data_IF_941421212488
#
_entry.id   IF_941421212488
#
_cell.length_a   1.000
_cell.length_b   1.000
_cell.length_c   1.000
_cell.angle_alpha   90.00
_cell.angle_beta   90.00
_cell.angle_gamma   90.00
#
_symmetry.space_group_name_H-M   'P 1'
#
loop_
_entity.id
_entity.type
_entity.pdbx_description
1 polymer ?
#
# COMPACT_ATOMS: atom_id res chain seq x y z
N UNK A 1 -14.88 32.86 31.83
CA UNK A 1 -15.87 32.03 31.11
C UNK A 1 -15.77 32.36 29.79
N UNK A 2 -15.80 31.94 28.88
CA UNK A 2 -16.01 32.50 27.10
C UNK A 2 -17.75 32.23 26.83
N UNK A 3 -17.74 32.81 25.85
CA UNK A 3 -19.42 32.79 25.83
C UNK A 3 -19.66 31.31 24.86
N UNK A 4 -20.91 30.81 25.03
CA UNK A 4 -21.18 29.68 24.49
C UNK A 4 -20.79 29.35 22.72
N UNK A 5 -21.15 30.10 21.94
CA UNK A 5 -20.55 30.60 20.56
C UNK A 5 -18.89 29.87 20.43
N UNK A 6 -18.25 30.13 21.69
CA UNK A 6 -16.78 29.53 21.72
C UNK A 6 -16.90 28.08 21.56
N UNK A 7 -17.98 27.70 22.95
CA UNK A 7 -17.46 26.26 23.41
C UNK A 7 -18.23 25.58 22.07
N UNK A 8 -19.24 25.77 21.80
CA UNK A 8 -19.76 25.04 20.50
C UNK A 8 -19.03 25.42 19.03
N UNK A 9 -18.56 26.10 18.98
CA UNK A 9 -17.21 25.99 17.51
C UNK A 9 -15.96 25.17 18.07
N UNK A 10 -15.40 24.71 19.03
CA UNK A 10 -14.74 24.10 19.96
C UNK A 10 -15.13 22.79 19.37
N UNK A 11 -16.51 22.54 20.11
CA UNK A 11 -17.18 21.27 20.02
C UNK A 11 -17.59 20.54 18.71
N UNK A 12 -17.23 21.81 17.62
CA UNK A 12 -17.84 21.05 16.22
C UNK A 12 -16.14 20.57 15.84
N UNK A 13 -15.11 21.62 15.91
CA UNK A 13 -13.56 21.15 15.61
C UNK A 13 -13.52 19.51 16.00
N UNK A 14 -13.75 19.17 17.30
CA UNK A 14 -13.21 18.22 17.94
C UNK A 14 -14.41 16.79 16.76
N UNK A 15 -15.74 17.27 16.92
CA UNK A 15 -16.82 16.73 15.82
C UNK A 15 -16.61 15.75 14.67
N UNK A 16 -15.43 17.38 14.10
CA UNK A 16 -14.99 16.68 12.61
C UNK A 16 -13.80 15.87 13.19
N UNK A 17 -12.73 16.28 13.74
CA UNK A 17 -11.57 15.40 13.91
C UNK A 17 -11.87 13.61 14.43
N UNK A 18 -13.29 13.97 15.60
CA UNK A 18 -13.70 12.47 15.63
C UNK A 18 -13.99 11.37 14.28
N UNK A 19 -14.90 12.51 13.24
CA UNK A 19 -15.21 11.66 12.14
C UNK A 19 -13.68 10.72 11.51
N UNK A 20 -12.91 12.23 11.08
CA UNK A 20 -12.06 11.65 10.67
C UNK A 20 -10.90 10.86 11.16
N UNK A 21 -10.91 10.75 12.53
CA UNK A 21 -10.36 9.21 12.75
C UNK A 21 -11.03 8.41 12.37
N UNK A 22 -12.14 7.46 12.18
CA UNK A 22 -12.85 6.65 11.76
C UNK A 22 -12.45 6.52 9.75
N UNK A 23 -12.66 7.81 9.53
CA UNK A 23 -12.46 7.40 7.73
C UNK A 23 -10.90 6.95 7.89
N UNK A 24 -9.99 7.55 8.81
CA UNK A 24 -8.40 7.04 8.57
C UNK A 24 -8.18 5.68 8.98
N UNK A 25 -9.00 5.08 10.36
CA UNK A 25 -8.97 3.40 10.60
C UNK A 25 -9.98 2.75 9.15
N UNK A 26 -10.91 3.37 8.88
CA UNK A 26 -11.38 2.67 7.36
C UNK A 26 -10.17 2.46 6.35
N UNK A 27 -9.52 3.66 6.11
CA UNK A 27 -8.23 3.93 5.31
C UNK A 27 -7.22 2.47 5.57
N UNK A 28 -6.84 3.05 6.56
CA UNK A 28 -5.96 1.95 7.44
C UNK A 28 -6.41 0.40 7.16
N UNK A 29 -7.71 0.09 7.48
CA UNK A 29 -8.28 -1.47 6.78
C UNK A 29 -8.20 -1.94 5.27
N UNK A 30 -8.25 -0.67 4.11
CA UNK A 30 -8.52 -0.62 3.08
C UNK A 30 -6.57 -0.77 2.35
N UNK A 31 -6.09 -0.18 2.81
CA UNK A 31 -4.37 -0.46 2.39
C UNK A 31 -4.08 -1.98 2.95
N UNK A 32 -4.09 -2.34 4.38
CA UNK A 32 -3.81 -3.40 4.87
C UNK A 32 -4.47 -4.45 3.79
N UNK A 33 -5.80 -4.76 3.34
CA UNK A 33 -6.78 -5.81 2.88
C UNK A 33 -5.87 -5.67 1.09
N UNK A 34 -5.23 -4.75 0.72
CA UNK A 34 -4.68 -4.56 -0.73
C UNK A 34 -3.01 -4.68 -0.35
N UNK A 35 -2.38 -4.76 0.41
CA UNK A 35 -1.33 -4.94 1.05
C UNK A 35 -0.93 -6.59 0.95
N UNK A 36 -2.03 -7.18 1.72
CA UNK A 36 -2.15 -8.65 2.25
C UNK A 36 -2.35 -9.26 0.57
N UNK A 37 -3.28 -9.01 -0.50
CA UNK A 37 -3.44 -9.61 -1.45
C UNK A 37 -2.57 -9.19 -2.30
N UNK A 38 -1.62 -8.37 -2.63
CA UNK A 38 -0.30 -8.55 -3.22
C UNK A 38 0.68 -9.18 -2.67
N UNK A 39 0.74 -9.41 -1.90
CA UNK A 39 1.58 -10.59 -1.11
C UNK A 39 1.14 -11.75 -0.88
N UNK A 40 -0.27 -12.20 -0.41
CA UNK A 40 -0.80 -13.20 -1.37
C UNK A 40 -1.09 -13.39 -2.70
N UNK A 41 -0.84 -12.51 -4.19
CA UNK A 41 -0.17 -12.65 -5.36
C UNK A 41 1.05 -13.47 -5.71
N UNK A 42 1.67 -12.58 -4.40
CA UNK A 42 3.02 -13.12 -4.74
C UNK A 42 3.68 -14.54 -4.49
N UNK A 43 3.03 -14.91 -3.22
CA UNK A 43 2.83 -16.13 -3.35
C UNK A 43 2.53 -17.53 -3.93
N UNK A 44 1.46 -16.62 -4.23
CA UNK A 44 0.95 -17.38 -5.34
C UNK A 44 1.57 -18.10 -6.94
N UNK A 45 2.35 -16.70 -7.06
CA UNK A 45 3.49 -16.75 -8.38
C UNK A 45 5.14 -17.05 -8.13
N UNK A 46 5.39 -17.33 -6.66
CA UNK A 46 6.05 -18.68 -6.36
C UNK A 46 5.93 -20.05 -6.00
N UNK A 47 5.00 -20.38 -5.67
CA UNK A 47 4.68 -21.79 -6.20
C UNK A 47 4.52 -22.04 -7.45
N UNK A 48 4.08 -21.04 -8.70
CA UNK A 48 4.07 -21.60 -9.99
C UNK A 48 5.31 -22.05 -10.46
N UNK A 49 6.40 -20.36 -10.30
CA UNK A 49 7.55 -20.19 -10.37
C UNK A 49 8.30 -21.67 -10.16
N UNK A 50 7.91 -22.05 -9.07
CA UNK A 50 8.79 -23.05 -8.34
C UNK A 50 8.59 -24.90 -8.98
N UNK A 51 7.05 -24.62 -9.60
CA UNK A 51 7.32 -25.89 -10.38
C UNK A 51 7.90 -25.41 -12.06
N UNK A 52 8.03 -24.87 -12.19
CA UNK A 52 8.68 -24.57 -13.58
C UNK A 52 10.39 -24.66 -13.28
N UNK A 53 11.17 -24.49 -11.89
CA UNK A 53 12.29 -24.05 -11.70
C UNK A 53 12.67 -26.07 -11.74
N UNK A 54 11.90 -26.42 -10.92
CA UNK A 54 11.94 -27.92 -10.52
C UNK A 54 11.73 -28.74 -11.73
N UNK A 55 10.74 -28.42 -12.97
CA UNK A 55 10.99 -28.92 -14.24
C UNK A 55 12.43 -28.76 -15.20
N UNK A 56 12.80 -27.47 -14.89
CA UNK A 56 14.37 -27.18 -15.48
C UNK A 56 15.04 -28.09 -15.12
N UNK A 57 15.32 -27.82 -13.61
CA UNK A 57 16.27 -28.55 -12.70
C UNK A 57 16.64 -29.97 -12.93
N UNK A 58 15.19 -30.88 -13.30
CA UNK A 58 15.19 -31.83 -13.15
C UNK A 58 15.49 -32.66 -15.12
N UNK A 59 15.17 -31.47 -15.83
CA UNK A 59 15.79 -31.37 -17.29
C UNK A 59 17.37 -30.73 -17.00
N UNK A 60 17.60 -30.16 -16.86
CA UNK A 60 19.26 -29.90 -16.86
C UNK A 60 19.99 -30.81 -15.89
N UNK A 61 19.39 -31.63 -15.24
CA UNK A 61 20.05 -32.80 -14.38
C UNK A 61 20.35 -34.03 -15.47
N UNK A 62 19.75 -34.45 -15.78
CA UNK A 62 19.55 -35.15 -16.86
C UNK A 62 20.35 -34.96 -17.95
N UNK A 63 20.43 -33.79 -18.39
CA UNK A 63 21.31 -33.44 -19.18
C UNK A 63 22.98 -33.45 -19.09
N UNK A 64 23.04 -33.06 -18.15
CA UNK A 64 24.83 -32.64 -17.30
C UNK A 64 24.87 -34.17 -17.23
N UNK A 65 24.26 -35.16 -16.48
CA UNK A 65 24.06 -36.37 -16.50
C UNK A 65 25.02 -37.37 -17.29
N UNK A 66 24.31 -36.94 -18.84
CA UNK A 66 24.54 -37.80 -20.10
C UNK A 66 25.68 -36.76 -20.71
N UNK A 67 26.33 -35.49 -20.30
CA UNK A 67 27.25 -35.37 -21.04
C UNK A 67 29.04 -35.40 -20.44
N UNK A 68 28.60 -35.44 -18.58
CA UNK A 68 28.97 -36.43 -18.03
C UNK A 68 29.86 -37.72 -18.53
N UNK A 69 28.96 -38.65 -18.99
CA UNK A 69 28.99 -40.08 -19.45
C UNK A 69 29.59 -39.71 -20.42
N UNK A 70 29.12 -39.06 -21.75
CA UNK A 70 29.75 -38.34 -22.99
C UNK A 70 30.75 -38.42 -22.93
N UNK A 71 31.60 -37.65 -22.01
CA UNK A 71 32.83 -37.26 -22.18
C UNK A 71 33.88 -38.37 -21.63
N UNK A 72 33.25 -38.90 -20.18
CA UNK A 72 33.78 -40.55 -19.77
C UNK A 72 34.04 -41.36 -21.09
N UNK A 73 33.39 -41.26 -21.95
CA UNK A 73 33.70 -42.28 -23.47
C UNK A 73 34.37 -41.69 -24.40
N UNK A 74 34.48 -39.92 -24.17
CA UNK A 74 35.02 -39.82 -25.55
C UNK A 74 34.50 -39.53 -26.25
N UNK A 75 32.92 -39.52 -26.42
CA UNK A 75 31.86 -38.72 -27.45
C UNK A 75 32.03 -37.30 -27.09
N UNK A 76 32.17 -36.70 -26.16
CA UNK A 76 31.85 -35.44 -26.22
C UNK A 76 33.04 -34.57 -25.95
N UNK A 77 33.11 -33.31 -25.49
CA UNK A 77 34.25 -32.79 -25.12
C UNK A 77 33.89 -31.95 -23.83
N UNK A 78 35.03 -31.18 -23.17
CA UNK A 78 34.47 -30.77 -21.74
C UNK A 78 33.29 -29.37 -21.99
N UNK A 79 33.65 -28.89 -23.07
CA UNK A 79 32.42 -27.70 -23.56
C UNK A 79 30.87 -27.93 -23.27
N UNK A 80 30.65 -29.16 -23.70
CA UNK A 80 29.62 -29.91 -23.83
C UNK A 80 29.29 -30.08 -21.93
N UNK A 81 30.07 -30.65 -21.26
CA UNK A 81 29.82 -31.06 -19.76
C UNK A 81 29.65 -29.56 -18.93
N UNK A 82 30.59 -28.85 -19.42
CA UNK A 82 30.48 -27.26 -18.18
C UNK A 82 29.47 -26.75 -18.78
N UNK A 83 28.84 -26.53 -19.90
CA UNK A 83 27.77 -25.79 -20.24
C UNK A 83 26.61 -26.56 -19.46
N UNK A 84 26.53 -28.04 -19.42
CA UNK A 84 25.39 -29.01 -18.85
C UNK A 84 25.44 -28.60 -17.26
N UNK A 85 26.75 -28.56 -16.94
CA UNK A 85 27.09 -28.15 -15.06
C UNK A 85 26.43 -27.14 -14.77
N UNK A 86 27.05 -26.06 -15.61
CA UNK A 86 26.30 -24.14 -15.50
C UNK A 86 25.25 -24.28 -15.40
N UNK A 87 24.04 -25.10 -16.92
CA UNK A 87 22.98 -25.14 -16.67
C UNK A 87 22.21 -25.79 -14.93
N UNK A 88 22.69 -26.49 -14.77
CA UNK A 88 21.91 -27.17 -13.52
C UNK A 88 22.15 -26.60 -12.28
N UNK A 89 23.85 -25.87 -12.31
CA UNK A 89 24.08 -24.84 -11.05
C UNK A 89 23.03 -23.57 -11.12
N UNK A 90 22.98 -23.53 -11.99
CA UNK A 90 21.95 -21.81 -12.38
C UNK A 90 20.68 -22.80 -12.04
N UNK A 91 19.54 -23.36 -12.38
CA UNK A 91 18.54 -23.89 -11.79
C UNK A 91 17.99 -24.38 -10.33
N UNK A 92 19.39 -24.99 -9.76
CA UNK A 92 19.48 -25.16 -8.06
C UNK A 92 19.92 -23.92 -7.45
N UNK A 93 20.58 -22.75 -7.83
CA UNK A 93 20.73 -21.53 -7.27
C UNK A 93 18.97 -20.89 -7.33
N UNK A 94 18.67 -20.74 -8.78
CA UNK A 94 17.67 -19.81 -8.65
C UNK A 94 16.30 -20.59 -7.96
N UNK A 95 16.62 -21.96 -7.69
CA UNK A 95 15.67 -22.42 -6.57
C UNK A 95 15.44 -22.16 -5.11
N UNK A 96 17.04 -22.21 -4.71
CA UNK A 96 17.49 -21.59 -3.26
C UNK A 96 16.66 -19.89 -3.40
N UNK A 97 17.14 -19.67 -4.30
CA UNK A 97 17.00 -18.46 -3.81
C UNK A 97 15.12 -17.83 -4.07
N UNK A 98 14.79 -18.60 -4.24
CA UNK A 98 12.92 -18.61 -4.88
C UNK A 98 12.66 -19.11 -3.72
N UNK A 99 12.65 -20.27 -2.59
CA UNK A 99 12.71 -20.52 -1.64
C UNK A 99 12.98 -19.11 -0.48
N UNK A 100 13.98 -18.51 -0.80
CA UNK A 100 14.18 -17.70 0.59
C UNK A 100 12.95 -16.52 0.33
N UNK A 101 12.91 -15.92 -0.82
CA UNK A 101 12.05 -15.01 -1.45
C UNK A 101 10.87 -15.34 -0.83
N UNK A 102 10.06 -16.57 -0.64
CA UNK A 102 8.90 -17.05 -0.73
C UNK A 102 8.55 -16.92 1.13
N UNK A 103 10.25 -17.37 1.82
CA UNK A 103 10.16 -17.27 3.41
C UNK A 103 9.82 -15.95 2.91
N UNK A 104 10.75 -15.17 3.26
CA UNK A 104 10.07 -13.43 3.15
C UNK A 104 9.17 -12.85 2.96
N UNK A 105 8.42 -13.41 2.10
CA UNK A 105 6.79 -13.35 1.98
C UNK A 105 6.04 -13.61 2.57
N UNK A 106 6.33 -15.31 3.28
CA UNK A 106 5.20 -15.41 4.44
C UNK A 106 5.55 -14.60 5.85
N UNK A 107 6.84 -14.34 6.09
CA UNK A 107 7.26 -13.36 7.23
C UNK A 107 6.38 -12.57 6.74
N UNK A 108 6.60 -11.43 5.89
CA UNK A 108 5.30 -10.42 5.32
C UNK A 108 4.19 -10.53 5.80
N UNK A 109 3.46 -11.93 4.99
CA UNK A 109 2.09 -12.29 5.00
C UNK A 109 1.88 -12.07 6.83
N UNK A 110 2.45 -13.03 7.73
CA UNK A 110 2.76 -13.27 8.74
C UNK A 110 2.12 -11.78 9.62
N UNK A 111 3.33 -11.36 9.63
CA UNK A 111 2.79 -9.47 9.87
C UNK A 111 2.00 -8.98 9.51
N UNK A 112 1.03 -9.06 8.98
CA UNK A 112 0.39 -8.33 8.07
C UNK A 112 -1.02 -9.02 8.46
N UNK A 113 -1.26 -9.89 8.83
CA UNK A 113 -2.33 -10.41 9.75
C UNK A 113 -2.17 -10.80 11.39
N UNK A 114 -1.36 -10.53 12.02
CA UNK A 114 -0.81 -10.36 13.09
C UNK A 114 -0.57 -12.22 13.29
N UNK A 115 -0.43 -13.01 12.52
CA UNK A 115 -0.52 -14.67 12.69
C UNK A 115 0.53 -15.24 12.50
N UNK A 116 1.07 -15.85 13.58
CA UNK A 116 2.71 -16.90 13.55
C UNK A 116 2.78 -17.81 12.89
N UNK A 117 1.17 -18.24 12.30
CA UNK A 117 1.25 -19.38 11.56
C UNK A 117 1.47 -19.43 10.47
N UNK A 118 2.20 -20.71 9.56
CA UNK A 118 2.55 -20.43 8.44
C UNK A 118 1.49 -20.70 7.95
N UNK A 119 0.96 -20.22 6.85
CA UNK A 119 0.16 -20.42 5.48
C UNK A 119 0.81 -20.70 4.39
N UNK A 120 0.99 -22.46 4.40
CA UNK A 120 0.88 -22.75 3.13
C UNK A 120 -0.34 -22.98 1.99
N UNK A 121 -0.09 -22.22 0.77
CA UNK A 121 -0.84 -22.22 -0.44
C UNK A 121 -0.69 -23.37 -1.32
N UNK A 122 -0.18 -24.39 -1.31
CA UNK A 122 0.37 -25.18 -2.18
C UNK A 122 -0.63 -25.97 -3.35
N UNK A 123 -2.00 -25.59 -3.31
CA UNK A 123 -2.90 -26.18 -4.12
C UNK A 123 -3.69 -25.26 -4.90
N UNK A 124 -3.63 -23.86 -4.53
CA UNK A 124 -4.30 -23.17 -5.68
C UNK A 124 -3.92 -22.91 -6.94
N UNK A 125 -4.73 -23.32 -7.88
CA UNK A 125 -4.23 -23.32 -9.60
C UNK A 125 -4.68 -21.39 -9.81
N UNK A 126 -2.87 -21.75 -10.43
CA UNK A 126 -2.88 -19.51 -10.31
C UNK A 126 -3.20 -19.37 -11.81
N UNK A 127 -4.08 -18.19 -11.83
CA UNK A 127 -4.60 -17.94 -13.11
C UNK A 127 -5.17 -16.30 -13.34
N UNK A 128 -5.89 -15.32 -13.97
CA UNK A 128 -5.96 -14.02 -14.18
C UNK A 128 -6.81 -14.26 -12.84
N UNK A 129 -6.59 -13.38 -12.32
CA UNK A 129 -7.66 -12.69 -11.31
C UNK A 129 -9.04 -12.14 -11.74
N UNK A 130 -10.26 -11.71 -11.38
CA UNK A 130 -11.22 -11.82 -11.81
C UNK A 130 -11.08 -9.67 -11.98
N UNK A 131 -11.15 -9.18 -13.28
CA UNK A 131 -11.40 -7.76 -13.11
C UNK A 131 -12.76 -7.63 -12.95
N UNK A 132 -13.65 -6.82 -11.65
CA UNK A 132 -14.31 -6.19 -11.28
C UNK A 132 -14.68 -5.17 -12.23
N UNK A 133 -16.58 -5.04 -12.99
CA UNK A 133 -16.57 -3.83 -13.65
C UNK A 133 -15.82 -3.50 -14.20
N UNK A 134 -15.12 -2.99 -15.84
CA UNK A 134 -14.68 -2.01 -16.51
C UNK A 134 -16.02 -1.12 -16.61
N UNK A 135 -15.92 -0.12 -15.89
CA UNK A 135 -16.98 1.23 -16.59
C UNK A 135 -16.03 2.10 -16.39
N UNK A 136 -16.05 2.53 -17.99
CA UNK A 136 -15.14 3.47 -18.28
C UNK A 136 -15.57 4.74 -17.70
N UNK A 137 -16.10 5.02 -16.86
CA UNK A 137 -16.51 6.68 -15.49
C UNK A 137 -15.83 5.76 -14.49
N UNK A 138 -14.63 6.24 -14.29
CA UNK A 138 -14.07 6.44 -12.93
C UNK A 138 -14.66 7.32 -11.52
N UNK A 139 -15.84 6.63 -10.76
CA UNK A 139 -16.49 7.53 -9.69
C UNK A 139 -14.81 8.05 -8.54
N UNK A 140 -14.01 7.42 -8.20
CA UNK A 140 -12.73 8.16 -7.23
C UNK A 140 -12.65 6.57 -6.30
N UNK A 141 -12.47 6.72 -5.45
CA UNK A 141 -11.94 5.46 -4.32
C UNK A 141 -12.49 6.59 -3.24
N UNK A 142 -14.16 6.50 -3.01
CA UNK A 142 -14.49 6.88 -2.21
C UNK A 142 -14.27 7.26 -0.42
N UNK A 143 -13.53 6.41 -0.63
CA UNK A 143 -12.74 6.79 1.10
C UNK A 143 -11.59 7.52 1.53
N UNK A 144 -10.79 7.74 0.11
CA UNK A 144 -9.68 8.84 -0.11
C UNK A 144 -10.47 9.68 -0.44
N UNK A 145 -11.48 10.44 -1.13
CA UNK A 145 -12.49 11.42 -1.64
C UNK A 145 -12.92 11.60 -0.23
N UNK A 146 -13.33 10.86 0.92
CA UNK A 146 -14.33 10.93 2.03
C UNK A 146 -12.95 11.82 2.73
N UNK A 147 -12.08 11.53 2.94
CA UNK A 147 -10.85 11.53 4.08
C UNK A 147 -10.72 12.92 3.77
N UNK A 148 -10.41 13.34 2.53
CA UNK A 148 -9.78 14.26 1.76
C UNK A 148 -10.63 15.59 2.20
N UNK A 149 -12.22 15.52 1.56
CA UNK A 149 -13.54 15.87 1.69
C UNK A 149 -13.42 16.08 3.70
N UNK A 150 -13.09 15.28 4.57
CA UNK A 150 -13.16 15.35 5.53
C UNK A 150 -12.23 16.32 6.59
N UNK A 151 -10.89 16.57 5.93
CA UNK A 151 -10.03 17.34 6.09
C UNK A 151 -10.55 18.71 5.70
N UNK A 152 -11.03 19.17 4.45
CA UNK A 152 -11.95 20.54 4.26
C UNK A 152 -12.64 20.71 5.55
N UNK A 153 -13.27 20.20 6.12
CA UNK A 153 -14.47 20.39 7.04
C UNK A 153 -13.84 20.69 8.35
N UNK A 154 -12.97 19.41 8.46
CA UNK A 154 -11.99 20.55 10.01
C UNK A 154 -11.40 21.54 9.59
N UNK A 155 -10.86 22.18 8.59
CA UNK A 155 -9.84 23.68 8.71
C UNK A 155 -11.35 24.41 8.16
N UNK A 156 -12.67 24.10 7.98
CA UNK A 156 -13.48 24.76 7.90
C UNK A 156 -14.31 25.35 9.50
N UNK A 157 -14.25 24.26 10.15
CA UNK A 157 -14.51 23.86 11.96
C UNK A 157 -13.31 25.06 12.52
N UNK A 158 -12.03 24.42 11.78
CA UNK A 158 -10.93 25.56 12.69
C UNK A 158 -11.12 27.17 12.54
N UNK A 159 -11.66 27.44 11.26
CA UNK A 159 -11.81 29.02 10.90
C UNK A 159 -12.54 29.30 11.96
N UNK A 160 -13.99 29.04 11.90
CA UNK A 160 -14.79 29.12 12.46
C UNK A 160 -14.20 28.92 14.54
N UNK A 161 -13.76 28.37 14.67
CA UNK A 161 -13.12 28.37 16.24
C UNK A 161 -12.27 29.65 16.51
N UNK A 162 -11.42 30.12 15.52
CA UNK A 162 -10.63 31.31 15.68
C UNK A 162 -11.24 32.34 15.47
N UNK A 163 -12.10 32.12 14.79
CA UNK A 163 -13.30 33.75 14.38
C UNK A 163 -14.17 33.51 15.92
N UNK A 164 -14.27 32.61 17.05
CA UNK A 164 -14.77 32.99 17.86
C UNK A 164 -14.35 33.34 18.80
N UNK A 165 -12.71 33.37 18.80
CA UNK A 165 -11.96 33.35 20.01
C UNK A 165 -11.93 35.06 19.94
N UNK A 166 -12.27 36.17 19.13
CA UNK A 166 -12.82 37.21 18.93
C UNK A 166 -14.18 37.80 20.21
N UNK A 167 -14.85 36.60 20.74
CA UNK A 167 -16.27 36.92 21.23
C UNK A 167 -15.78 37.26 22.63
N UNK A 168 -16.36 38.34 23.31
CA UNK A 168 -16.51 38.73 24.57
C UNK A 168 -16.39 37.52 25.16
N UNK A 169 -15.36 37.62 26.61
CA UNK A 169 -15.83 37.11 27.78
C UNK A 169 -15.82 37.32 29.23
N UNK A 170 -16.54 36.27 29.54
CA UNK A 170 -17.21 36.97 31.31
C UNK A 170 -16.23 36.22 32.29
N UNK A 171 -15.97 37.40 32.75
CA UNK A 171 -14.79 37.17 33.61
C UNK A 171 -15.87 37.27 34.96
N UNK A 172 -15.68 36.31 36.15
CA UNK A 172 -15.95 35.91 37.27
C UNK A 172 -14.86 35.59 38.49
N UNK A 173 -15.42 36.03 39.76
CA UNK A 173 -13.88 35.99 40.38
C UNK A 173 -14.90 36.35 41.76
N UNK A 174 -14.20 35.36 42.83
CA UNK A 174 -14.44 35.54 44.38
C UNK A 174 -13.12 35.95 45.07
N UNK A 175 -12.70 36.85 45.58
CA UNK A 175 -11.51 37.60 46.13
C UNK A 175 -12.12 37.27 47.88
N UNK A 176 -11.36 36.73 49.09
CA UNK A 176 -11.36 36.09 50.45
C UNK A 176 -9.65 36.94 50.93
N UNK A 177 -10.03 38.32 51.72
CA UNK A 177 -8.42 38.63 52.10
C UNK A 177 -8.43 38.56 53.64
N UNK A 178 -7.54 38.94 53.88
CA UNK A 178 -7.42 39.28 55.47
C UNK A 178 -6.55 40.44 55.69
N UNK A 179 -7.16 41.20 56.33
CA UNK A 179 -6.73 42.35 56.92
C UNK A 179 -6.07 42.69 58.06
N UNK A 180 -4.28 43.12 58.70
CA UNK A 180 -4.63 43.58 60.26
C UNK A 180 -4.28 44.68 60.14
N UNK A 181 -5.09 45.62 61.00
CA UNK A 181 -5.07 47.06 61.40
C UNK A 181 -6.36 47.63 61.19
N UNK A 182 -6.06 49.07 61.51
CA UNK A 182 -7.43 50.23 61.76
C UNK A 182 -8.02 50.06 60.29
N UNK A 183 -9.53 50.13 59.72
CA UNK A 183 -10.38 50.34 58.94
C UNK A 183 -10.33 51.82 58.61
N UNK A 184 -10.73 52.33 57.80
CA UNK A 184 -11.67 53.50 57.11
C UNK A 184 -12.49 53.97 58.42
N UNK A 185 -13.27 53.07 58.91
CA UNK A 185 -14.31 53.08 59.87
C UNK A 185 -13.97 53.06 60.92
N UNK A 186 -12.86 53.83 61.71
CA UNK A 186 -11.95 53.59 63.03
C UNK A 186 -12.15 52.56 64.15
N UNK A 187 -12.45 51.22 62.88
CA UNK A 187 -12.30 49.89 63.72
C UNK A 187 -10.84 49.20 63.41
N UNK A 188 -10.47 48.68 64.71
CA UNK A 188 -9.56 47.71 64.44
C UNK A 188 -9.82 46.09 63.73
N UNK A 189 -9.21 45.76 62.79
CA UNK A 189 -9.78 44.40 62.24
C UNK A 189 -8.29 43.86 62.43
N UNK A 190 -8.51 42.38 63.26
CA UNK A 190 -7.45 41.11 63.54
C UNK A 190 -7.71 40.58 62.17
N UNK A 191 -6.74 39.62 62.40
CA UNK A 191 -6.08 38.52 60.97
C UNK A 191 -7.53 37.22 61.06
N UNK A 192 -8.31 37.63 62.23
CA UNK A 192 -9.33 36.41 61.97
C UNK A 192 -10.85 36.89 61.32
N UNK A 193 -10.32 38.25 60.97
CA UNK A 193 -11.42 39.12 60.21
C UNK A 193 -11.07 38.96 58.91
N UNK A 194 -11.90 38.21 58.26
CA UNK A 194 -12.09 38.00 56.42
C UNK A 194 -13.15 38.74 55.03
N UNK A 195 -12.75 39.74 54.98
CA UNK A 195 -13.38 40.76 53.97
C UNK A 195 -13.55 39.90 52.50
N UNK A 196 -14.53 39.49 52.24
CA UNK A 196 -15.04 38.70 51.02
C UNK A 196 -15.62 39.83 49.64
N UNK A 197 -15.06 40.26 49.01
CA UNK A 197 -15.12 40.39 47.47
C UNK A 197 -15.72 39.54 46.31
N UNK A 198 -16.97 39.80 45.67
CA UNK A 198 -16.79 39.47 44.21
C UNK A 198 -16.96 40.05 43.06
N UNK A 199 -16.52 39.77 41.98
CA UNK A 199 -16.54 40.92 40.90
C UNK A 199 -17.03 39.96 39.47
N UNK A 200 -18.22 40.75 38.58
CA UNK A 200 -18.29 39.99 37.48
C UNK A 200 -17.45 41.51 36.26
N UNK A 201 -17.05 40.23 35.57
CA UNK A 201 -16.29 41.86 34.39
C UNK A 201 -16.25 41.14 33.04
N UNK A 202 -16.72 41.79 31.99
CA UNK A 202 -16.74 41.47 30.44
C UNK A 202 -15.35 42.21 29.83
N UNK A 203 -15.06 40.93 29.40
CA UNK A 203 -13.50 41.11 28.59
C UNK A 203 -13.90 41.41 26.89
N UNK A 204 -13.10 42.50 26.56
CA UNK A 204 -13.84 42.34 24.88
C UNK A 204 -12.33 42.99 24.66
N UNK A 205 -11.65 41.83 23.62
CA UNK A 205 -10.44 41.60 22.97
C UNK A 205 -10.38 43.29 21.84
N UNK A 206 -9.88 44.25 22.33
CA UNK A 206 -9.95 45.04 21.85
C UNK A 206 -8.58 45.21 20.45
N UNK A 207 -7.63 44.80 21.07
CA UNK A 207 -6.51 44.37 20.34
C UNK A 207 -5.97 43.36 19.52
N UNK A 208 -6.82 43.21 18.55
CA UNK A 208 -7.04 41.71 18.04
C UNK A 208 -6.30 41.54 16.44
N UNK A 209 -4.66 42.15 16.72
CA UNK A 209 -4.33 42.27 15.27
C UNK A 209 -3.58 40.83 15.31
N UNK A 210 -3.11 39.99 16.23
CA UNK A 210 -2.44 39.27 16.01
C UNK A 210 -3.77 37.75 15.84
N UNK A 211 -4.80 37.64 16.32
CA UNK A 211 -6.08 36.67 16.22
C UNK A 211 -6.48 37.04 14.85
N UNK A 212 -6.60 38.32 14.12
CA UNK A 212 -6.55 38.28 12.55
C UNK A 212 -5.79 37.09 11.81
N UNK A 213 -4.36 37.74 11.95
CA UNK A 213 -3.35 37.28 11.53
C UNK A 213 -3.26 35.26 11.34
N UNK A 214 -3.94 35.15 12.67
CA UNK A 214 -4.40 33.68 12.95
C UNK A 214 -5.53 33.29 11.54
N UNK A 215 -6.63 34.04 12.56
CA UNK A 215 -7.64 33.90 11.39
C UNK A 215 -7.22 33.98 9.14
N UNK A 216 -6.37 34.92 9.15
CA UNK A 216 -5.72 34.86 7.97
C UNK A 216 -4.82 33.53 7.50
N UNK A 217 -3.98 33.41 8.26
CA UNK A 217 -3.25 32.07 7.98
C UNK A 217 -3.96 30.47 7.96
N UNK A 218 -5.50 30.66 8.76
CA UNK A 218 -6.44 29.44 9.04
C UNK A 218 -7.21 30.08 7.43
N UNK A 219 -7.84 30.95 6.76
CA UNK A 219 -8.38 30.49 5.51
C UNK A 219 -7.40 30.29 4.37
N UNK A 220 -5.83 30.49 4.55
CA UNK A 220 -4.95 29.81 3.68
C UNK A 220 -5.22 28.21 3.97
N UNK A 221 -5.16 27.95 4.72
CA UNK A 221 -5.16 26.27 5.45
C UNK A 221 -6.59 25.52 4.88
N UNK A 222 -7.60 26.64 4.38
CA UNK A 222 -8.92 26.31 3.97
C UNK A 222 -8.29 25.67 2.51
N UNK A 223 -7.72 26.62 1.63
CA UNK A 223 -7.71 26.77 0.70
C UNK A 223 -7.10 25.49 -0.01
N UNK A 224 -5.62 25.49 1.45
CA UNK A 224 -4.73 24.19 1.20
C UNK A 224 -5.69 22.97 0.92
N UNK A 225 -6.74 22.82 1.88
CA UNK A 225 -7.39 21.80 1.75
C UNK A 225 -7.95 21.19 0.29
N UNK A 226 -8.71 22.56 0.11
CA UNK A 226 -9.33 22.75 -0.82
C UNK A 226 -8.60 22.45 -2.11
N UNK A 227 -7.09 22.59 -2.28
CA UNK A 227 -6.28 22.11 -3.45
C UNK A 227 -6.01 20.62 -3.12
N UNK A 228 -6.09 20.31 -1.81
CA UNK A 228 -5.85 18.96 -1.82
C UNK A 228 -6.61 17.87 -2.61
N UNK A 229 -7.74 18.33 -1.80
CA UNK A 229 -9.24 17.70 -2.36
C UNK A 229 -9.06 18.07 -4.34
N UNK A 230 -9.01 18.53 -4.80
CA UNK A 230 -9.30 18.57 -6.19
C UNK A 230 -8.05 17.64 -6.99
N UNK A 231 -6.41 18.23 -6.06
CA UNK A 231 -5.50 17.22 -6.63
C UNK A 231 -5.72 16.05 -6.22
N UNK A 232 -6.25 15.23 -5.23
CA UNK A 232 -6.55 13.48 -4.72
C UNK A 232 -7.44 13.71 -5.81
N UNK A 233 -8.77 14.38 -6.64
CA UNK A 233 -9.72 13.72 -7.64
C UNK A 233 -8.69 13.50 -9.02
N UNK A 234 -7.90 14.66 -9.15
CA UNK A 234 -6.84 14.16 -10.19
C UNK A 234 -6.30 12.74 -10.12
N UNK A 235 -5.21 12.60 -9.11
CA UNK A 235 -4.27 11.86 -8.86
C UNK A 235 -4.85 9.99 -9.08
N UNK A 236 -6.45 10.24 -8.28
CA UNK A 236 -6.53 9.60 -8.25
C UNK A 236 -7.37 7.95 -10.21
N UNK A 237 -7.96 9.63 -10.57
CA UNK A 237 -8.26 9.66 -11.28
C UNK A 237 -6.81 8.61 -12.71
N UNK A 238 -6.10 9.57 -12.43
CA UNK A 238 -4.79 9.64 -13.26
C UNK A 238 -4.23 7.67 -13.24
N UNK A 239 -4.21 7.45 -11.59
CA UNK A 239 -3.53 6.31 -11.45
C UNK A 239 -4.70 5.35 -12.00
N UNK A 240 -6.32 5.17 -11.74
CA UNK A 240 -7.24 4.54 -12.53
C UNK A 240 -6.81 4.07 -13.72
N UNK A 241 -6.27 5.37 -14.86
CA UNK A 241 -6.40 5.17 -16.25
C UNK A 241 -4.75 4.59 -16.23
N UNK A 242 -3.72 4.91 -15.64
CA UNK A 242 -2.69 4.23 -15.73
C UNK A 242 -2.55 2.88 -15.10
N UNK A 243 -3.46 2.62 -14.57
CA UNK A 243 -2.97 0.93 -14.11
C UNK A 243 -3.92 0.17 -15.06
N UNK A 244 -5.26 0.96 -15.43
CA UNK A 244 -6.52 -0.08 -16.64
C UNK A 244 -5.36 0.13 -17.69
N UNK A 245 -4.52 0.49 -18.36
CA UNK A 245 -3.76 1.04 -19.94
C UNK A 245 -2.54 -0.23 -19.62
N UNK A 246 -1.81 -0.38 -18.38
CA UNK A 246 -0.73 -1.75 -17.93
C UNK A 246 -1.82 -2.70 -18.09
N UNK A 247 -2.57 -2.80 -17.40
CA UNK A 247 -3.69 -3.73 -17.11
C UNK A 247 -3.53 -4.33 -18.49
N UNK A 248 -4.00 -4.02 -19.32
CA UNK A 248 -4.22 -4.13 -20.92
C UNK A 248 -3.10 -4.37 -22.25
N UNK A 249 -2.36 -3.36 -21.98
CA UNK A 249 -1.05 -4.23 -22.35
C UNK A 249 -0.49 -5.64 -21.89
N UNK A 250 -0.90 -5.58 -20.97
CA UNK A 250 -0.71 -7.25 -20.15
C UNK A 250 -1.26 -8.37 -20.33
N UNK A 251 -2.56 -7.79 -20.51
CA UNK A 251 -3.39 -8.95 -20.92
C UNK A 251 -3.42 -9.03 -22.26
N UNK A 252 -2.61 -8.23 -23.08
CA UNK A 252 -2.66 -8.47 -24.69
C UNK A 252 -1.50 -9.45 -24.75
N UNK A 253 -0.56 -9.22 -23.75
CA UNK A 253 0.79 -10.07 -23.78
C UNK A 253 0.61 -11.56 -23.43
N UNK A 254 -0.43 -11.92 -22.44
CA UNK A 254 -1.11 -12.89 -21.62
C UNK A 254 -1.55 -13.66 -22.88
N UNK A 255 -2.62 -13.08 -23.73
CA UNK A 255 -3.05 -13.53 -24.71
C UNK A 255 -2.87 -14.55 -25.33
N UNK A 256 -1.03 -13.74 -25.99
CA UNK A 256 -0.08 -14.11 -26.83
C UNK A 256 0.71 -15.78 -26.21
N UNK A 257 0.81 -15.21 -25.01
CA UNK A 257 1.34 -16.38 -24.07
C UNK A 257 0.47 -17.62 -24.59
N UNK A 258 -1.09 -17.57 -23.62
CA UNK A 258 -1.78 -18.38 -23.77
C UNK A 258 -2.03 -19.01 -25.42
N UNK A 259 -2.22 -18.80 -26.27
CA UNK A 259 -2.78 -19.09 -27.45
C UNK A 259 -1.53 -19.59 -27.96
N UNK A 260 -0.12 -18.86 -28.14
CA UNK A 260 0.84 -19.29 -29.01
C UNK A 260 2.23 -20.13 -27.89
N UNK A 261 2.57 -19.03 -27.12
CA UNK A 261 3.58 -18.83 -26.71
C UNK A 261 4.25 -20.28 -26.07
N UNK A 262 3.03 -21.13 -24.93
CA UNK A 262 3.10 -22.02 -24.10
C UNK A 262 2.95 -23.07 -25.09
N UNK A 263 2.33 -23.37 -26.19
CA UNK A 263 1.86 -24.56 -26.94
C UNK A 263 3.37 -24.73 -27.07
N UNK A 264 3.94 -24.01 -28.31
CA UNK A 264 5.62 -23.44 -28.89
C UNK A 264 6.60 -23.99 -27.84
N UNK A 265 6.66 -23.36 -26.40
CA UNK A 265 7.57 -24.07 -26.00
C UNK A 265 7.34 -25.27 -25.14
N UNK A 266 6.17 -25.95 -25.40
CA UNK A 266 5.69 -27.16 -24.89
C UNK A 266 6.64 -28.16 -25.87
N UNK A 267 6.21 -28.18 -27.47
CA UNK A 267 6.56 -28.45 -28.41
C UNK A 267 8.06 -28.44 -28.86
N UNK A 268 8.43 -27.25 -28.23
CA UNK A 268 10.47 -27.27 -28.47
C UNK A 268 11.06 -27.88 -27.65
N UNK A 269 10.21 -28.02 -26.04
CA UNK A 269 10.95 -28.55 -25.65
C UNK A 269 11.22 -30.36 -25.76
N UNK A 270 9.64 -30.51 -26.23
CA UNK A 270 9.45 -31.99 -25.91
C UNK A 270 10.68 -32.63 -27.34
N UNK A 271 10.58 -31.77 -28.34
CA UNK A 271 10.98 -32.27 -29.74
C UNK A 271 12.81 -31.88 -29.55
N UNK A 272 13.36 -31.03 -29.03
CA UNK A 272 14.21 -30.47 -28.61
C UNK A 272 15.11 -31.89 -28.10
N UNK A 273 14.25 -32.21 -27.19
CA UNK A 273 14.68 -32.99 -26.08
C UNK A 273 14.96 -34.38 -27.16
N UNK A 274 14.24 -35.19 -27.09
CA UNK A 274 13.92 -36.27 -28.43
C UNK A 274 15.11 -36.40 -29.61
N UNK A 275 15.15 -34.84 -30.32
CA UNK A 275 16.25 -34.90 -31.45
C UNK A 275 17.54 -34.69 -30.74
N UNK A 276 18.04 -34.28 -29.37
CA UNK A 276 19.11 -34.23 -29.18
C UNK A 276 19.09 -35.80 -28.46
N UNK A 277 18.49 -36.78 -27.86
CA UNK A 277 18.37 -37.98 -27.20
C UNK A 277 19.16 -38.61 -28.45
N UNK A 278 18.41 -38.73 -29.70
CA UNK A 278 18.37 -39.58 -31.03
C UNK A 278 20.14 -39.18 -31.95
N UNK A 279 21.03 -37.64 -31.38
CA UNK A 279 21.95 -37.56 -32.23
C UNK A 279 21.51 -36.64 -33.09
N UNK A 280 19.93 -36.21 -33.41
CA UNK A 280 19.59 -35.19 -34.43
C UNK A 280 20.48 -34.00 -34.57
N UNK A 281 20.76 -33.30 -32.96
CA UNK A 281 20.79 -32.01 -32.78
C UNK A 281 22.00 -32.25 -31.90
N UNK A 282 23.03 -30.73 -32.31
CA UNK A 282 23.97 -31.07 -31.14
C UNK A 282 23.20 -30.49 -29.76
N UNK A 283 24.68 -30.15 -28.69
CA UNK A 283 24.31 -29.46 -27.25
C UNK A 283 24.40 -28.06 -27.62
N UNK A 284 24.92 -27.34 -28.16
CA UNK A 284 24.61 -25.50 -28.90
C UNK A 284 23.33 -25.84 -29.01
N UNK A 285 22.18 -26.22 -30.21
CA UNK A 285 21.44 -26.00 -31.12
C UNK A 285 20.14 -26.76 -29.04
N UNK A 286 20.50 -27.92 -28.82
CA UNK A 286 19.61 -28.26 -27.85
C UNK A 286 19.64 -27.13 -26.64
N UNK A 287 20.66 -26.60 -26.40
CA UNK A 287 20.33 -25.40 -25.17
C UNK A 287 20.04 -24.20 -25.70
N UNK A 288 20.41 -23.65 -26.41
CA UNK A 288 19.67 -22.54 -27.12
C UNK A 288 17.98 -22.64 -27.43
N UNK A 289 17.70 -24.19 -27.58
CA UNK A 289 15.96 -24.50 -27.73
C UNK A 289 15.76 -24.28 -26.50
N UNK A 290 15.97 -24.75 -25.54
CA UNK A 290 15.41 -25.33 -24.27
C UNK A 290 15.38 -24.19 -23.17
N UNK A 291 16.79 -22.93 -23.09
CA UNK A 291 16.41 -22.12 -22.64
C UNK A 291 15.55 -20.80 -23.22
N UNK A 292 14.94 -20.93 -24.71
CA UNK A 292 14.02 -19.93 -25.36
C UNK A 292 12.99 -20.73 -24.45
N UNK A 293 12.64 -21.99 -24.67
CA UNK A 293 11.67 -22.50 -24.00
C UNK A 293 10.72 -22.13 -22.75
N UNK A 294 12.18 -22.46 -22.22
CA UNK A 294 11.92 -21.81 -20.52
C UNK A 294 11.77 -20.51 -20.20
N UNK A 295 12.81 -19.84 -20.98
CA UNK A 295 12.01 -18.08 -20.96
C UNK A 295 11.33 -18.17 -21.35
N UNK A 296 10.40 -18.29 -22.54
CA UNK A 296 8.87 -18.25 -22.49
C UNK A 296 7.46 -18.51 -21.58
N UNK A 297 8.09 -19.85 -21.08
CA UNK A 297 7.19 -20.07 -19.99
C UNK A 297 7.28 -19.06 -18.79
N UNK A 298 8.60 -19.14 -18.43
CA UNK A 298 8.97 -17.85 -17.41
C UNK A 298 8.17 -16.73 -17.21
N UNK A 299 8.30 -15.94 -18.89
CA UNK A 299 7.81 -14.81 -19.26
C UNK A 299 6.21 -14.35 -18.63
N UNK A 300 5.94 -16.03 -19.45
CA UNK A 300 4.08 -16.08 -18.82
C UNK A 300 3.65 -15.88 -17.49
N UNK A 301 4.69 -16.57 -16.48
CA UNK A 301 3.96 -16.61 -15.30
C UNK A 301 4.93 -15.27 -14.50
N UNK A 302 5.54 -14.55 -14.79
CA UNK A 302 5.88 -13.33 -14.60
C UNK A 302 4.56 -12.05 -15.08
N UNK A 303 4.27 -12.39 -16.28
CA UNK A 303 3.21 -11.35 -16.71
C UNK A 303 1.96 -11.83 -16.33
N UNK A 304 1.40 -13.14 -15.58
CA UNK A 304 0.75 -13.57 -15.02
C UNK A 304 0.33 -12.77 -13.16
N UNK A 305 1.47 -12.77 -12.92
CA UNK A 305 1.77 -11.93 -11.59
C UNK A 305 1.15 -10.58 -11.86
N UNK A 306 2.03 -9.83 -13.00
CA UNK A 306 2.00 -8.57 -12.95
C UNK A 306 0.52 -7.98 -13.68
N UNK A 307 0.20 -8.74 -13.72
CA UNK A 307 -2.07 -8.53 -14.70
C UNK A 307 -2.43 -8.93 -13.19
N UNK A 308 -2.23 -9.67 -12.16
CA UNK A 308 -3.03 -9.85 -11.13
C UNK A 308 -2.44 -8.87 -10.38
N UNK A 309 -1.62 -8.48 -9.91
CA UNK A 309 -0.88 -6.79 -9.37
C UNK A 309 -1.98 -5.94 -10.03
N UNK A 310 -1.80 -5.79 -11.00
CA UNK A 310 -2.80 -4.54 -11.51
C UNK A 310 -4.07 -4.92 -11.26
N UNK A 311 -5.00 -5.76 -11.35
CA UNK A 311 -6.05 -6.06 -10.92
C UNK A 311 -6.46 -5.91 -9.49
N UNK A 312 -5.70 -6.10 -8.73
CA UNK A 312 -5.52 -5.77 -7.44
C UNK A 312 -5.46 -4.78 -7.27
N UNK A 313 -4.52 -3.76 -7.86
CA UNK A 313 -4.44 -2.55 -7.75
C UNK A 313 -5.69 -1.23 -8.44
N UNK A 314 -6.85 -1.85 -9.42
CA UNK A 314 -7.77 -1.46 -9.81
C UNK A 314 -8.74 -1.61 -9.09
N UNK A 315 -9.22 -3.22 -8.56
CA UNK A 315 -10.19 -3.32 -7.71
C UNK A 315 -10.43 -2.17 -6.46
N UNK A 316 -8.93 -2.14 -5.88
CA UNK A 316 -8.66 -1.29 -4.49
C UNK A 316 -8.69 0.13 -4.72
N UNK A 317 -8.92 0.90 -6.48
CA UNK A 317 -8.97 1.78 -6.72
C UNK A 317 -10.76 2.06 -6.47
N UNK A 318 -11.63 1.00 -6.46
CA UNK A 318 -13.05 1.15 -6.72
C UNK A 318 -13.38 0.81 -4.94
N UNK A 319 -14.54 1.69 -4.93
CA UNK A 319 -15.16 0.97 -3.62
C UNK A 319 -16.48 -0.16 -3.74
N UNK A 320 -16.53 -0.73 -3.07
CA UNK A 320 -17.68 -1.88 -2.18
C UNK A 320 -18.75 -1.04 -2.07
#
# INVERSE_FOLDING_TARGET
IRLPKFYNAQKTVLMEEYKNSFLHLDLQKWQLKKEISLVYNELNYFNEKKKLLKKADSIFTQYFNRADLRLKKGESNLLEKATAENLRSQAEMQLKSLEKDREISIQKLSFLINDGTFYQNENAKYGILNLENLNAEYAGNPLVLKQLEQEKNIQNAKLLAEKAKLSPSLNLGVNSMTMKGNGADEKYYNATHRFQSGFVGVGIPVFNSAQKSVIEAQKVNQLIAENNYQLGLINLKNQYLQNLRQFQKLNDEISYYQKTGLQNSESILKTANNQYFNGEINYLEWTLLVTQAFEIQNKYIDRLKETNDKIIEINSLKSE
#
